data_IF_796581590204
#
_entry.id   IF_796581590204
#
_cell.length_a   1.000
_cell.length_b   1.000
_cell.length_c   1.000
_cell.angle_alpha   90.00
_cell.angle_beta   90.00
_cell.angle_gamma   90.00
#
_symmetry.space_group_name_H-M   'P 1'
#
loop_
_entity.id
_entity.type
_entity.pdbx_description
1 polymer ?
#
# COMPACT_ATOMS: atom_id res chain seq x y z
N UNK A 1 2.60 39.81 63.57
CA UNK A 1 3.64 39.46 62.40
C UNK A 1 3.10 38.35 61.61
N UNK A 2 2.27 39.08 60.29
CA UNK A 2 1.46 38.10 59.67
C UNK A 2 2.21 37.80 58.21
N UNK A 3 2.79 36.52 58.09
CA UNK A 3 3.55 36.00 56.97
C UNK A 3 2.32 35.70 55.83
N UNK A 4 2.83 36.67 54.79
CA UNK A 4 2.01 36.61 53.86
C UNK A 4 2.29 34.96 52.85
N UNK A 5 1.03 34.12 52.63
CA UNK A 5 1.51 33.12 52.13
C UNK A 5 1.54 33.46 50.48
N UNK A 6 2.26 32.98 49.98
CA UNK A 6 2.56 33.01 48.84
C UNK A 6 1.28 33.06 47.64
N UNK A 7 0.85 34.06 47.36
CA UNK A 7 -0.17 33.84 45.63
C UNK A 7 0.17 32.50 45.13
N UNK A 8 -0.40 31.44 45.12
CA UNK A 8 -0.96 30.51 43.97
C UNK A 8 -0.66 30.89 42.13
N UNK A 9 0.42 30.94 41.81
CA UNK A 9 0.63 31.02 40.32
C UNK A 9 -0.67 30.58 39.58
N UNK A 10 -1.30 31.53 38.71
CA UNK A 10 -2.61 31.26 38.37
C UNK A 10 -2.75 29.76 37.54
N UNK A 11 -3.87 29.42 37.46
CA UNK A 11 -5.00 28.33 36.63
C UNK A 11 -5.31 28.25 35.55
N UNK A 12 -5.09 29.76 34.89
CA UNK A 12 -5.29 30.42 33.82
C UNK A 12 -3.83 30.50 33.25
N UNK A 13 -2.73 30.13 33.44
CA UNK A 13 -1.29 29.91 32.94
C UNK A 13 -1.25 28.44 32.35
N UNK A 14 -1.28 27.37 33.21
CA UNK A 14 -1.60 26.57 33.40
C UNK A 14 -2.64 25.64 31.76
N UNK A 15 -3.27 26.63 32.04
CA UNK A 15 -4.81 25.82 31.20
C UNK A 15 -4.30 26.47 29.62
N UNK A 16 -3.82 27.89 29.49
CA UNK A 16 -2.94 28.15 28.45
C UNK A 16 -2.03 26.87 27.50
N UNK A 17 -0.85 26.64 28.63
CA UNK A 17 -0.05 25.84 28.09
C UNK A 17 -0.58 24.68 27.66
N UNK A 18 -1.46 24.07 28.52
CA UNK A 18 -2.55 22.95 27.91
C UNK A 18 -3.11 22.60 26.94
N UNK A 19 -3.96 23.95 26.22
CA UNK A 19 -4.36 25.07 25.37
C UNK A 19 -3.48 24.79 23.84
N UNK A 20 -2.24 25.10 24.43
CA UNK A 20 -1.19 25.40 23.51
C UNK A 20 -0.48 24.08 22.34
N UNK A 21 -0.43 23.19 24.11
CA UNK A 21 0.08 21.58 23.74
C UNK A 21 -1.08 20.48 23.16
N UNK A 22 -2.53 21.04 23.49
CA UNK A 22 -3.17 20.26 22.87
C UNK A 22 -3.31 20.85 20.84
N UNK A 23 -3.55 21.84 20.90
CA UNK A 23 -3.30 22.35 19.65
C UNK A 23 -1.77 21.94 18.67
N UNK A 24 -0.92 21.88 19.19
CA UNK A 24 0.34 21.35 18.64
C UNK A 24 -0.04 20.07 18.36
N UNK A 25 -0.48 19.22 19.05
CA UNK A 25 -0.85 17.72 18.98
C UNK A 25 -1.87 17.90 17.68
N UNK A 26 -2.86 18.22 17.76
CA UNK A 26 -3.76 18.39 16.92
C UNK A 26 -3.26 18.99 15.38
N UNK A 27 -2.05 19.66 15.32
CA UNK A 27 -1.85 20.48 14.26
C UNK A 27 -0.94 18.84 13.54
N UNK A 28 0.12 18.37 14.13
CA UNK A 28 0.47 17.18 13.63
C UNK A 28 -0.01 15.87 13.35
N UNK A 29 -1.60 15.77 14.35
CA UNK A 29 -2.48 14.77 13.68
C UNK A 29 -2.98 15.17 12.61
N UNK A 30 -3.53 16.57 12.67
CA UNK A 30 -3.95 17.05 10.57
C UNK A 30 -2.66 16.89 9.63
N UNK A 31 -1.98 16.83 9.81
CA UNK A 31 -0.85 16.72 9.23
C UNK A 31 -0.53 15.42 8.76
N UNK A 32 -0.68 14.49 9.48
CA UNK A 32 -0.24 12.96 9.53
C UNK A 32 -1.45 11.92 8.77
N UNK A 33 -2.70 12.72 8.56
CA UNK A 33 -3.71 12.65 8.16
C UNK A 33 -3.97 12.76 6.85
N UNK A 34 -3.70 14.12 6.65
CA UNK A 34 -3.16 14.94 5.13
C UNK A 34 -1.83 13.92 4.20
N UNK A 35 -0.89 13.30 4.89
CA UNK A 35 -0.06 12.94 4.28
C UNK A 35 -0.34 11.47 3.82
N UNK A 36 -1.05 10.71 4.61
CA UNK A 36 -1.79 9.22 5.32
C UNK A 36 -2.71 9.61 3.65
N UNK A 37 -3.77 10.49 3.67
CA UNK A 37 -4.66 10.74 2.90
C UNK A 37 -3.72 10.37 1.29
N UNK A 38 -2.77 11.72 0.81
CA UNK A 38 -2.17 11.84 -0.39
C UNK A 38 -1.16 10.17 -0.69
N UNK A 39 -0.55 9.82 0.50
CA UNK A 39 -0.40 8.31 0.10
C UNK A 39 -1.70 7.49 -0.35
N UNK A 40 -2.36 7.43 0.21
CA UNK A 40 -3.77 6.26 0.25
C UNK A 40 -4.51 6.53 -1.31
N UNK A 41 -4.50 8.29 -2.18
CA UNK A 41 -4.82 8.32 -3.45
C UNK A 41 -3.67 8.13 -4.43
N UNK A 42 -2.26 8.93 -3.99
CA UNK A 42 -1.29 8.32 -5.17
C UNK A 42 -0.97 6.61 -5.35
N UNK A 43 -1.24 5.69 -4.05
CA UNK A 43 -1.29 4.58 -4.40
C UNK A 43 -2.61 3.72 -4.80
N UNK A 44 -3.89 4.02 -5.02
CA UNK A 44 -4.90 3.91 -5.79
C UNK A 44 -4.58 4.31 -7.34
N UNK A 45 -4.24 5.58 -7.43
CA UNK A 45 -3.95 5.59 -8.62
C UNK A 45 -2.84 4.59 -9.58
N UNK A 46 -1.62 4.20 -8.83
CA UNK A 46 -0.85 3.09 -9.28
C UNK A 46 -1.33 1.75 -9.16
N UNK A 47 -2.73 1.39 -8.61
CA UNK A 47 -3.19 0.21 -9.22
C UNK A 47 -4.20 0.34 -9.85
N UNK A 48 -4.86 1.93 -9.74
CA UNK A 48 -5.87 1.50 -10.83
C UNK A 48 -5.57 1.95 -12.54
N UNK A 49 -4.96 2.88 -12.01
CA UNK A 49 -4.08 3.44 -13.70
C UNK A 49 -3.19 2.31 -13.87
N UNK A 50 -2.34 1.56 -13.12
CA UNK A 50 -1.10 1.20 -13.60
C UNK A 50 -1.61 0.05 -13.47
N UNK A 51 -1.51 -0.74 -12.20
CA UNK A 51 -1.32 -2.47 -11.97
C UNK A 51 -2.72 -3.41 -12.86
N UNK A 52 -4.06 -2.46 -12.84
CA UNK A 52 -4.92 -2.51 -13.35
C UNK A 52 -5.29 -2.37 -15.22
N UNK A 53 -5.06 -1.08 -15.10
CA UNK A 53 -6.00 -1.05 -16.34
C UNK A 53 -4.64 -0.62 -17.56
N UNK A 54 -3.24 -0.50 -17.22
CA UNK A 54 -1.69 -0.03 -17.79
C UNK A 54 -1.70 -2.14 -18.12
N UNK A 55 -0.75 -2.40 -16.93
CA UNK A 55 -0.29 -3.84 -17.02
C UNK A 55 -1.27 -4.90 -17.38
N UNK A 56 -2.80 -5.05 -16.44
CA UNK A 56 -3.30 -6.31 -16.62
C UNK A 56 -4.65 -6.11 -17.92
N UNK A 57 -4.58 -4.82 -18.04
CA UNK A 57 -6.10 -4.98 -19.15
C UNK A 57 -5.56 -4.86 -20.69
N UNK A 58 -4.07 -4.22 -20.75
CA UNK A 58 -3.44 -3.24 -22.14
C UNK A 58 -4.77 -1.81 -22.27
N UNK A 59 -5.32 -1.73 -21.55
CA UNK A 59 -6.20 -0.43 -21.73
C UNK A 59 -5.70 0.61 -22.56
N UNK A 60 -4.77 1.05 -22.57
CA UNK A 60 -3.97 2.13 -23.13
C UNK A 60 -1.88 1.93 -23.36
N UNK A 61 -1.80 2.71 -23.91
CA UNK A 61 -0.16 2.77 -24.18
C UNK A 61 0.19 3.87 -23.51
N UNK A 62 1.47 4.03 -22.27
CA UNK A 62 2.20 4.63 -21.59
C UNK A 62 4.10 5.03 -22.41
N UNK A 63 4.01 6.06 -22.07
CA UNK A 63 5.76 6.30 -22.42
C UNK A 63 6.14 6.12 -21.09
N UNK A 64 7.26 5.84 -21.61
CA UNK A 64 8.66 5.18 -20.23
C UNK A 64 8.31 6.45 -19.08
N UNK A 65 8.22 7.29 -18.85
CA UNK A 65 8.45 8.33 -17.88
C UNK A 65 6.70 8.10 -17.25
N UNK A 66 5.98 7.70 -17.90
CA UNK A 66 4.58 7.46 -17.02
C UNK A 66 4.58 6.23 -16.68
N UNK A 67 5.08 5.06 -17.29
CA UNK A 67 5.63 3.82 -16.53
C UNK A 67 6.12 3.58 -15.59
N UNK A 68 7.00 4.51 -14.98
CA UNK A 68 8.04 4.39 -13.91
C UNK A 68 6.92 5.10 -13.28
N UNK A 69 6.35 6.29 -13.11
CA UNK A 69 5.43 7.40 -12.19
C UNK A 69 4.59 6.36 -11.85
N UNK A 70 3.73 5.14 -12.63
CA UNK A 70 3.10 4.28 -12.24
C UNK A 70 3.45 3.16 -11.63
N UNK A 71 4.43 2.46 -12.18
CA UNK A 71 4.77 1.52 -10.94
C UNK A 71 6.00 2.04 -9.82
N UNK A 72 5.99 3.58 -9.05
CA UNK A 72 6.53 3.65 -8.08
C UNK A 72 5.43 4.13 -7.38
N UNK A 73 4.39 4.67 -7.87
CA UNK A 73 2.68 5.05 -7.27
C UNK A 73 2.22 3.80 -6.73
N UNK A 74 2.35 2.34 -7.86
CA UNK A 74 1.51 1.27 -7.57
C UNK A 74 2.83 0.40 -6.12
N UNK A 75 3.71 0.52 -6.43
CA UNK A 75 4.65 0.45 -4.98
C UNK A 75 4.31 0.86 -3.65
N UNK A 76 3.55 2.34 -3.55
CA UNK A 76 3.41 2.32 -2.17
C UNK A 76 2.00 2.20 -1.96
N UNK A 77 1.45 1.19 -2.56
CA UNK A 77 -0.27 0.76 -2.39
C UNK A 77 0.23 -0.78 -1.68
N UNK A 78 1.27 -1.54 -2.18
CA UNK A 78 1.96 -2.55 -1.07
C UNK A 78 0.90 -3.78 -1.77
N UNK A 79 0.55 -3.84 -2.66
CA UNK A 79 -0.42 -5.29 -3.02
C UNK A 79 -0.02 -6.19 -4.46
N UNK A 80 1.79 -6.87 -3.87
CA UNK A 80 2.71 -7.78 -4.32
C UNK A 80 3.11 -6.78 -5.46
N UNK A 81 3.67 -7.17 -6.08
CA UNK A 81 4.81 -6.55 -7.44
C UNK A 81 3.63 -7.18 -8.64
N UNK A 82 3.97 -5.97 -9.76
CA UNK A 82 2.95 -5.38 -10.86
C UNK A 82 2.60 -6.49 -11.17
N UNK A 83 3.67 -7.55 -11.96
CA UNK A 83 3.71 -8.74 -12.80
C UNK A 83 2.67 -9.79 -12.01
N UNK A 84 2.55 -10.09 -10.40
CA UNK A 84 1.76 -10.89 -10.11
C UNK A 84 1.04 -10.89 -9.62
N UNK A 85 0.22 -9.52 -9.66
CA UNK A 85 -0.79 -8.42 -9.10
C UNK A 85 -1.73 -8.88 -10.57
N UNK A 86 -1.18 -8.60 -11.70
CA UNK A 86 -1.65 -8.46 -13.44
C UNK A 86 -2.09 -10.25 -13.40
N UNK A 87 -1.22 -10.86 -13.28
CA UNK A 87 -1.07 -12.25 -13.29
C UNK A 87 -2.74 -12.97 -12.58
N UNK A 88 -2.48 -12.72 -11.27
CA UNK A 88 -3.81 -12.98 -10.25
C UNK A 88 -4.98 -12.25 -11.21
N UNK A 89 -5.01 -11.23 -11.73
CA UNK A 89 -5.98 -10.66 -11.97
C UNK A 89 -6.53 -10.92 -13.35
N UNK A 90 -6.24 -11.02 -13.74
CA UNK A 90 -6.28 -12.05 -15.70
C UNK A 90 -6.47 -13.28 -15.50
N UNK A 91 -6.32 -14.00 -14.18
CA UNK A 91 -6.82 -15.42 -13.64
C UNK A 91 -8.49 -15.17 -12.96
N UNK A 92 -8.24 -13.89 -12.43
CA UNK A 92 -9.82 -13.70 -11.57
C UNK A 92 -10.91 -13.28 -13.02
N UNK A 93 -10.39 -12.70 -14.21
CA UNK A 93 -11.50 -12.20 -15.21
C UNK A 93 -11.45 -13.60 -16.35
N UNK A 94 -10.60 -14.03 -16.40
CA UNK A 94 -10.74 -15.68 -17.04
C UNK A 94 -11.43 -16.91 -16.58
N UNK A 95 -11.13 -16.68 -15.26
CA UNK A 95 -11.63 -18.10 -14.45
C UNK A 95 -12.64 -17.77 -13.48
N UNK A 96 -13.03 -16.29 -13.13
CA UNK A 96 -14.40 -16.03 -12.69
C UNK A 96 -15.27 -16.83 -11.79
N UNK A 97 -15.30 -16.62 -10.50
CA UNK A 97 -16.00 -17.43 -9.75
C UNK A 97 -15.58 -19.12 -9.85
N UNK A 98 -14.69 -19.72 -10.43
CA UNK A 98 -14.01 -21.23 -10.39
C UNK A 98 -12.86 -21.21 -9.14
N UNK A 99 -12.10 -22.85 -9.23
CA UNK A 99 -11.22 -22.62 -8.41
C UNK A 99 -10.29 -21.86 -9.07
N UNK A 100 -9.78 -21.71 -10.04
CA UNK A 100 -8.57 -20.63 -10.35
C UNK A 100 -9.11 -19.09 -10.52
N UNK A 101 -9.99 -18.73 -10.15
CA UNK A 101 -10.25 -17.35 -9.65
C UNK A 101 -9.51 -17.60 -8.55
N UNK A 102 -8.22 -16.75 -8.27
CA UNK A 102 -7.96 -16.37 -6.74
C UNK A 102 -8.56 -15.70 -5.35
N UNK A 103 -9.71 -15.10 -6.12
CA UNK A 103 -10.53 -14.30 -4.93
C UNK A 103 -12.09 -14.84 -5.15
N UNK A 104 -11.96 -16.10 -5.33
CA UNK A 104 -13.81 -16.42 -5.97
C UNK A 104 -14.41 -16.38 -5.04
N UNK A 105 -15.63 -15.40 -5.63
CA UNK A 105 -16.50 -14.81 -4.45
C UNK A 105 -17.52 -16.00 -4.16
N UNK A 106 -17.96 -17.34 -5.09
CA UNK A 106 -18.64 -18.76 -3.79
C UNK A 106 -17.86 -18.96 -2.90
N UNK A 107 -16.77 -18.54 -2.51
CA UNK A 107 -16.27 -19.38 -1.28
C UNK A 107 -16.53 -18.10 0.20
N UNK A 108 -17.70 -17.74 -0.69
CA UNK A 108 -17.83 -16.50 0.79
C UNK A 108 -16.98 -14.74 0.49
N UNK A 109 -18.00 -14.01 1.41
CA UNK A 109 -17.70 -12.74 1.73
C UNK A 109 -16.25 -12.61 2.39
N UNK A 110 -15.94 -13.29 3.44
CA UNK A 110 -14.53 -13.10 4.15
C UNK A 110 -13.39 -14.03 2.95
N UNK A 111 -13.91 -14.77 2.47
CA UNK A 111 -13.02 -15.20 1.60
C UNK A 111 -12.69 -14.43 0.51
N UNK A 112 -13.27 -13.80 -0.31
CA UNK A 112 -13.08 -12.66 -1.37
C UNK A 112 -12.59 -11.29 -0.96
N UNK A 113 -12.98 -11.03 0.20
CA UNK A 113 -12.27 -9.81 0.63
C UNK A 113 -10.96 -9.88 1.12
N UNK A 114 -10.69 -10.81 2.28
CA UNK A 114 -9.28 -11.30 2.65
C UNK A 114 -8.71 -12.23 2.56
N UNK A 115 -9.90 -13.50 3.02
CA UNK A 115 -9.23 -14.85 3.78
C UNK A 115 -8.45 -15.17 2.27
N UNK A 116 -8.84 -15.02 1.44
CA UNK A 116 -7.18 -15.65 0.30
C UNK A 116 -6.03 -15.23 0.57
N UNK A 117 -5.82 -14.28 1.09
CA UNK A 117 -4.28 -13.94 1.30
C UNK A 117 -4.04 -14.66 2.52
N UNK A 118 -5.12 -15.15 3.66
CA UNK A 118 -4.13 -15.84 4.36
C UNK A 118 -4.28 -17.02 4.39
N UNK A 119 -4.69 -17.78 3.15
CA UNK A 119 -4.47 -19.58 2.99
C UNK A 119 -3.85 -19.52 1.63
N UNK A 120 -3.13 -20.46 1.43
CA UNK A 120 -2.37 -21.48 0.04
C UNK A 120 -3.15 -20.88 -0.79
N UNK A 121 -3.17 -20.17 -2.13
CA UNK A 121 -3.35 -20.22 -3.54
C UNK A 121 -4.14 -22.30 -3.97
N UNK A 122 -5.61 -22.21 -4.10
CA UNK A 122 -6.01 -23.19 -4.67
C UNK A 122 -5.01 -23.74 -5.97
N UNK A 123 -4.42 -25.47 -6.02
CA UNK A 123 -3.70 -25.23 -7.28
C UNK A 123 -4.38 -25.61 -8.33
N UNK A 124 -5.29 -24.95 -8.65
CA UNK A 124 -6.14 -24.59 -10.25
C UNK A 124 -5.71 -23.40 -10.60
N UNK A 125 -5.26 -22.01 -10.08
CA UNK A 125 -4.94 -20.91 -9.71
C UNK A 125 -3.44 -21.27 -10.22
N UNK A 126 -2.18 -22.29 -10.16
CA UNK A 126 -1.24 -22.13 -10.49
C UNK A 126 -1.18 -23.13 -12.03
N UNK A 127 -2.16 -23.75 -11.99
CA UNK A 127 -2.45 -24.83 -13.25
C UNK A 127 -2.86 -23.88 -14.66
N UNK A 128 -3.90 -23.11 -14.26
CA UNK A 128 -4.43 -21.95 -15.36
C UNK A 128 -3.97 -21.09 -15.89
N UNK A 129 -3.05 -20.59 -14.59
CA UNK A 129 -2.25 -19.00 -14.74
C UNK A 129 -1.39 -19.78 -15.24
N UNK A 130 -0.59 -20.83 -15.52
CA UNK A 130 0.35 -21.05 -16.82
C UNK A 130 0.21 -20.99 -18.24
N UNK A 131 -1.34 -21.24 -17.83
CA UNK A 131 -2.06 -20.69 -19.19
C UNK A 131 -2.13 -19.45 -20.46
N UNK A 132 -2.30 -18.80 -19.01
CA UNK A 132 -1.75 -16.99 -19.39
C UNK A 132 -0.82 -16.77 -20.58
N UNK A 133 -1.11 -15.77 -21.43
CA UNK A 133 0.33 -14.91 -21.67
C UNK A 133 0.44 -13.72 -21.06
N UNK A 134 1.65 -13.60 -20.34
CA UNK A 134 2.08 -12.76 -19.40
C UNK A 134 3.61 -11.93 -20.43
N UNK A 135 3.89 -12.51 -21.41
CA UNK A 135 5.00 -12.29 -22.26
C UNK A 135 5.51 -10.63 -22.23
N UNK A 136 4.09 -9.96 -22.65
CA UNK A 136 3.46 -8.34 -22.45
C UNK A 136 4.75 -7.57 -21.12
N UNK A 137 4.09 -8.31 -19.98
CA UNK A 137 4.62 -8.18 -18.64
C UNK A 137 6.59 -8.09 -18.68
N UNK A 138 6.57 -9.10 -19.24
CA UNK A 138 8.10 -9.92 -19.18
C UNK A 138 8.64 -9.30 -20.08
N UNK A 139 8.77 -8.43 -20.61
CA UNK A 139 8.97 -7.98 -21.48
C UNK A 139 9.45 -6.15 -21.48
N UNK A 140 8.66 -5.76 -20.63
CA UNK A 140 8.39 -4.51 -19.73
C UNK A 140 9.95 -4.15 -18.86
N UNK A 141 11.06 -3.61 -19.47
CA UNK A 141 11.85 -2.88 -18.55
C UNK A 141 11.69 -2.48 -17.33
N UNK A 142 10.83 -1.80 -17.12
CA UNK A 142 10.13 -1.37 -16.05
C UNK A 142 9.59 -2.27 -14.85
N UNK A 143 9.23 -2.83 -14.93
CA UNK A 143 8.49 -4.56 -14.17
C UNK A 143 9.78 -5.09 -13.79
N UNK A 144 10.73 -5.77 -14.96
CA UNK A 144 11.53 -6.56 -14.54
C UNK A 144 12.64 -5.61 -13.53
N UNK A 145 12.99 -4.64 -13.59
CA UNK A 145 14.07 -3.56 -12.44
C UNK A 145 12.93 -3.60 -11.51
N UNK A 146 11.62 -3.47 -11.35
CA UNK A 146 10.68 -3.86 -10.03
C UNK A 146 11.50 -5.14 -9.22
N UNK A 147 11.29 -5.95 -9.96
CA UNK A 147 10.79 -7.10 -9.49
C UNK A 147 12.34 -7.67 -8.64
N UNK A 148 13.25 -7.63 -9.63
CA UNK A 148 14.79 -8.05 -9.06
C UNK A 148 15.45 -6.85 -8.08
N UNK A 149 14.14 -5.84 -7.80
CA UNK A 149 14.42 -4.77 -6.22
C UNK A 149 13.47 -5.12 -5.27
N UNK A 150 12.64 -6.25 -5.21
CA UNK A 150 12.00 -7.18 -4.12
C UNK A 150 12.24 -6.80 -3.20
N UNK A 151 11.74 -5.52 -2.26
CA UNK A 151 12.19 -5.00 -0.69
C UNK A 151 11.70 -6.20 0.24
N UNK A 152 12.45 -6.97 1.01
CA UNK A 152 12.17 -7.76 1.29
C UNK A 152 11.66 -6.63 2.58
N UNK A 153 10.46 -7.51 3.41
CA UNK A 153 9.35 -6.73 4.26
C UNK A 153 10.86 -6.83 5.73
N UNK A 154 11.58 -7.59 5.73
CA UNK A 154 12.56 -7.56 6.93
C UNK A 154 13.40 -6.15 6.40
N UNK A 155 13.53 -6.16 5.21
CA UNK A 155 14.88 -4.51 5.40
C UNK A 155 13.66 -3.10 6.02
N UNK A 156 12.30 -3.22 5.22
CA UNK A 156 11.22 -2.33 5.71
C UNK A 156 11.21 -2.23 7.27
N UNK A 157 11.31 -3.38 8.15
CA UNK A 157 11.47 -3.49 9.68
C UNK A 157 13.06 -3.79 10.38
N UNK A 158 13.67 -3.88 9.93
CA UNK A 158 15.11 -4.50 10.28
C UNK A 158 15.43 -3.06 11.20
N UNK A 159 15.33 -1.77 11.06
CA UNK A 159 15.93 -0.65 11.81
C UNK A 159 15.16 0.88 12.21
N UNK A 160 14.84 0.50 13.40
CA UNK A 160 15.07 2.48 13.60
C UNK A 160 16.19 2.77 14.59
N UNK A 161 17.40 1.54 14.25
CA UNK A 161 18.42 1.37 15.95
C UNK A 161 19.53 1.76 15.06
N UNK A 162 19.84 1.65 14.10
CA UNK A 162 21.51 1.68 12.90
C UNK A 162 21.60 3.20 12.70
N UNK A 163 20.87 4.10 12.99
CA UNK A 163 21.49 5.41 12.27
C UNK A 163 22.48 5.91 13.62
N UNK A 164 22.09 5.36 14.70
CA UNK A 164 23.38 5.83 16.08
C UNK A 164 25.15 5.13 16.18
N UNK A 165 25.09 4.17 15.35
CA UNK A 165 26.46 3.16 15.20
C UNK A 165 26.67 2.64 14.18
N UNK A 166 27.31 3.79 13.38
CA UNK A 166 28.10 3.24 11.80
C UNK A 166 29.00 4.87 11.58
#
# INVERSE_FOLDING_TARGET
MTIATPQSRKPQVDKLISDQFLAAELDEVEKLLKEAFFLHVVGAIGVTAGAHRLWSHRAYKAKLPYRIMLMLMDTTAFQNDIIEWARDHRCHHKWTDTHADPHNTNRGFFFSHMGWLLVKKHPQIKEQGKKLDLSDLFADPVLIKEQGKKLDLSDLFADPVLVFQR
#
